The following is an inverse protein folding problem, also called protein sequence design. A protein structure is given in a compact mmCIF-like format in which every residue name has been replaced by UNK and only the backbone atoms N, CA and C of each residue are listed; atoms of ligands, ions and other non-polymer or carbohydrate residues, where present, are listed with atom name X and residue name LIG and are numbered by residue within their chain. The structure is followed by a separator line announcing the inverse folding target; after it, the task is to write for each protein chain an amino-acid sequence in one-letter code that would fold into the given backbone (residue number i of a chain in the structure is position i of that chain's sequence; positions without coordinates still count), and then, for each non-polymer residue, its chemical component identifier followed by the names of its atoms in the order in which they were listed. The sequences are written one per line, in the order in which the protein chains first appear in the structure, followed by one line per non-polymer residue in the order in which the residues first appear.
data_IF_512015367990
#
_entry.id   IF_512015367990
#
_cell.length_a   1.000
_cell.length_b   1.000
_cell.length_c   1.000
_cell.angle_alpha   90.00
_cell.angle_beta   90.00
_cell.angle_gamma   90.00
#
_symmetry.space_group_name_H-M   'P 1'
#
loop_
_entity.id
_entity.type
_entity.pdbx_description
1 polymer ?
#
# COMPACT_ATOMS: atom_id res chain seq x y z
N UNK A 1 -9.11 26.45 2.56
CA UNK A 1 -8.45 25.57 3.40
C UNK A 1 -9.77 25.32 5.06
N UNK A 2 -9.77 23.78 5.23
CA UNK A 2 -10.03 23.28 6.63
C UNK A 2 -9.13 23.13 7.19
N UNK A 3 -8.95 24.10 8.26
CA UNK A 3 -7.53 23.38 9.04
C UNK A 3 -8.18 21.60 10.05
N UNK A 4 -7.15 21.26 9.65
CA UNK A 4 -7.34 19.70 10.58
C UNK A 4 -6.93 19.97 11.85
N UNK A 5 -8.15 19.56 12.89
CA UNK A 5 -7.56 20.13 14.67
C UNK A 5 -6.69 18.97 14.91
N UNK A 6 -5.56 19.53 15.47
CA UNK A 6 -4.47 18.79 16.25
C UNK A 6 -2.89 18.78 15.75
N UNK A 7 -3.14 19.30 14.54
CA UNK A 7 -1.75 18.93 13.62
C UNK A 7 -1.08 20.66 14.08
N UNK A 8 0.25 20.75 14.03
CA UNK A 8 0.91 21.90 13.88
C UNK A 8 1.75 21.77 11.94
N UNK A 9 1.34 23.12 12.37
CA UNK A 9 1.80 23.95 10.12
C UNK A 9 3.12 23.59 10.01
N UNK A 10 3.71 23.16 11.11
CA UNK A 10 5.04 22.83 10.73
C UNK A 10 5.09 21.36 10.42
N UNK A 11 4.38 20.89 10.81
CA UNK A 11 4.71 18.85 11.14
C UNK A 11 3.47 19.00 9.33
N UNK A 12 2.70 20.00 9.22
CA UNK A 12 1.75 19.58 7.97
C UNK A 12 2.97 20.13 6.79
N UNK A 13 3.60 20.98 6.76
CA UNK A 13 4.91 21.16 5.66
C UNK A 13 5.43 20.09 5.57
N UNK A 14 6.07 19.66 6.43
CA UNK A 14 6.76 18.35 6.64
C UNK A 14 6.28 17.11 5.77
N UNK A 15 5.10 16.71 6.40
CA UNK A 15 4.17 15.78 5.38
C UNK A 15 4.02 16.55 3.96
N UNK A 16 3.95 17.45 3.60
CA UNK A 16 3.19 17.87 2.09
C UNK A 16 4.78 17.94 1.26
N UNK A 17 5.59 18.42 1.52
CA UNK A 17 6.80 17.89 0.96
C UNK A 17 7.12 16.22 1.25
N UNK A 18 7.29 15.16 1.81
CA UNK A 18 7.20 14.25 1.52
C UNK A 18 6.66 13.60 0.68
N UNK A 19 5.00 14.40 0.70
CA UNK A 19 3.89 13.86 0.07
C UNK A 19 4.36 14.11 -1.79
N UNK A 20 4.79 15.60 -2.12
CA UNK A 20 5.23 15.70 -3.00
C UNK A 20 6.30 14.75 -3.69
N UNK A 21 7.40 14.79 -2.79
CA UNK A 21 8.44 13.46 -3.42
C UNK A 21 7.85 12.18 -3.67
N UNK A 22 7.09 11.65 -2.59
CA UNK A 22 6.47 9.97 -2.57
C UNK A 22 5.65 10.13 -4.28
N UNK A 23 4.77 10.97 -4.31
CA UNK A 23 4.17 11.24 -5.64
C UNK A 23 4.68 11.75 -6.71
N UNK A 24 5.69 11.80 -6.91
CA UNK A 24 6.37 12.39 -7.78
C UNK A 24 7.24 10.98 -8.61
N UNK A 25 6.81 10.95 -9.50
CA UNK A 25 7.41 9.77 -10.44
C UNK A 25 9.05 10.45 -10.91
N UNK A 26 9.70 11.03 -10.78
CA UNK A 26 10.97 11.60 -11.19
C UNK A 26 11.86 11.32 -9.89
N UNK A 27 10.80 11.24 -8.61
CA UNK A 27 11.53 11.21 -7.56
C UNK A 27 12.53 9.51 -7.33
N UNK A 28 12.77 9.88 -5.87
CA UNK A 28 13.22 8.28 -5.21
C UNK A 28 12.34 7.12 -5.50
N UNK A 29 10.65 7.29 -5.58
CA UNK A 29 10.24 6.55 -5.63
C UNK A 29 9.75 6.20 -6.76
N UNK A 30 10.23 6.76 -7.54
CA UNK A 30 10.19 6.50 -8.95
C UNK A 30 9.77 4.55 -9.32
N UNK A 31 10.68 3.81 -8.72
CA UNK A 31 10.44 2.03 -8.96
C UNK A 31 8.94 1.97 -8.96
N UNK A 32 8.27 2.52 -7.39
CA UNK A 32 6.70 2.40 -6.67
C UNK A 32 5.83 2.62 -8.16
N UNK A 33 6.65 3.89 -8.72
CA UNK A 33 5.23 4.36 -9.80
C UNK A 33 5.33 3.36 -10.56
N UNK A 34 6.65 2.78 -11.75
CA UNK A 34 6.71 2.07 -12.88
C UNK A 34 6.41 0.72 -12.46
N UNK A 35 6.45 0.14 -11.51
CA UNK A 35 5.64 -1.27 -11.02
C UNK A 35 4.07 -0.86 -11.17
N UNK A 36 3.56 -0.14 -10.31
CA UNK A 36 2.59 0.32 -9.86
C UNK A 36 0.98 -0.15 -11.34
N UNK A 37 1.31 0.45 -12.08
CA UNK A 37 0.39 -0.47 -13.61
C UNK A 37 0.60 -2.10 -13.52
N UNK A 38 1.57 -2.62 -13.57
CA UNK A 38 1.76 -3.83 -13.81
C UNK A 38 1.05 -4.75 -12.52
N UNK A 39 1.39 -4.11 -11.24
CA UNK A 39 0.53 -4.86 -10.01
C UNK A 39 -0.72 -4.60 -10.71
N UNK A 40 -1.68 -3.52 -10.76
CA UNK A 40 -2.55 -3.13 -10.55
C UNK A 40 -3.44 -3.46 -11.61
N UNK A 41 -2.43 -4.00 -13.17
CA UNK A 41 -3.32 -4.10 -14.14
C UNK A 41 -3.78 -6.20 -13.69
N UNK A 42 -2.36 -6.53 -13.02
CA UNK A 42 -2.34 -8.40 -12.76
C UNK A 42 -3.53 -8.45 -11.45
N UNK A 43 -3.76 -7.67 -10.48
CA UNK A 43 -4.43 -7.49 -9.15
C UNK A 43 -6.15 -7.71 -10.21
N UNK A 44 -6.28 -6.55 -11.05
CA UNK A 44 -7.98 -6.81 -11.41
C UNK A 44 -7.63 -7.31 -12.71
N UNK A 45 -7.32 -8.13 -13.11
CA UNK A 45 -7.17 -9.49 -13.96
C UNK A 45 -7.22 -10.60 -13.21
N UNK A 46 -6.57 -10.97 -11.60
CA UNK A 46 -6.89 -11.98 -11.34
C UNK A 46 -7.92 -12.34 -10.27
N UNK A 47 -8.27 -11.13 -9.90
CA UNK A 47 -9.38 -11.10 -9.45
C UNK A 47 -10.89 -10.83 -10.29
N UNK A 48 -10.68 -10.72 -11.08
CA UNK A 48 -11.88 -10.83 -12.28
C UNK A 48 -12.56 -9.51 -12.02
N UNK A 49 -11.74 -8.01 -11.98
CA UNK A 49 -11.88 -6.89 -11.91
C UNK A 49 -12.36 -6.20 -10.55
N UNK A 50 -11.74 -4.80 -10.49
CA UNK A 50 -11.43 -4.04 -8.81
C UNK A 50 -13.38 -3.27 -8.80
N UNK A 51 -14.09 -3.33 -9.83
CA UNK A 51 -14.90 -2.41 -9.81
C UNK A 51 -16.30 -2.81 -8.59
N UNK A 52 -16.44 -1.99 -7.92
CA UNK A 52 -17.73 -2.69 -6.68
C UNK A 52 -16.88 -3.37 -5.90
N UNK A 53 -15.89 -3.83 -5.89
CA UNK A 53 -15.33 -4.49 -4.93
C UNK A 53 -14.56 -4.14 -3.62
N UNK A 54 -15.07 -4.78 -2.24
CA UNK A 54 -14.20 -3.94 -0.78
C UNK A 54 -13.09 -4.65 -0.94
N UNK A 55 -12.23 -3.86 -0.91
CA UNK A 55 -10.72 -4.28 -0.94
C UNK A 55 -9.71 -3.73 0.35
N UNK A 56 -8.78 -4.65 1.37
CA UNK A 56 -7.90 -4.01 1.32
C UNK A 56 -6.44 -4.01 1.45
N UNK A 57 -5.71 -2.78 1.72
CA UNK A 57 -4.47 -2.65 1.41
C UNK A 57 -3.39 -2.87 2.22
N UNK A 58 -2.85 -4.25 2.56
CA UNK A 58 -2.47 -4.36 4.03
C UNK A 58 -0.15 -3.75 3.78
N UNK A 59 -0.07 -2.83 4.45
CA UNK A 59 1.25 -2.31 4.06
C UNK A 59 1.20 -1.28 3.10
N UNK A 60 0.31 -0.21 3.10
CA UNK A 60 -0.14 0.85 1.84
C UNK A 60 0.72 1.92 1.69
N UNK A 61 1.66 2.16 2.78
CA UNK A 61 2.72 3.61 2.98
C UNK A 61 1.85 4.99 2.23
N UNK A 62 2.50 5.01 1.54
CA UNK A 62 2.08 6.47 0.79
C UNK A 62 0.82 6.27 -0.26
N UNK A 63 0.24 5.12 -0.41
CA UNK A 63 -1.09 5.25 -0.99
C UNK A 63 -1.00 4.49 -2.57
N UNK A 64 0.09 5.15 -3.17
CA UNK A 64 0.09 4.72 -4.10
C UNK A 64 -0.99 3.67 -4.68
N UNK A 65 -0.88 2.39 -4.72
CA UNK A 65 -1.54 1.31 -5.23
C UNK A 65 -3.28 1.26 -4.88
N UNK A 66 -3.18 1.67 -3.47
CA UNK A 66 -4.84 2.11 -2.92
C UNK A 66 -5.68 2.74 -3.43
N UNK A 67 -5.16 4.21 -4.07
CA UNK A 67 -5.59 4.89 -4.98
C UNK A 67 -5.47 4.50 -6.08
N UNK A 68 -4.66 3.59 -6.65
CA UNK A 68 -4.93 3.12 -8.08
C UNK A 68 -5.98 2.09 -7.82
N UNK A 69 -6.21 1.29 -7.22
CA UNK A 69 -7.58 0.89 -6.79
C UNK A 69 -8.73 1.01 -6.92
N UNK A 70 -8.41 2.31 -6.22
CA UNK A 70 -9.89 3.21 -5.94
C UNK A 70 -10.50 3.91 -6.87
N UNK A 71 -9.54 3.92 -7.57
CA UNK A 71 -9.49 4.93 -9.15
C UNK A 71 -10.07 3.58 -10.60
N UNK A 72 -9.63 2.13 -10.38
CA UNK A 72 -10.72 1.48 -11.03
C UNK A 72 -12.14 1.08 -10.38
N UNK A 73 -12.46 1.70 -9.03
CA UNK A 73 -13.86 2.07 -8.69
C UNK A 73 -14.03 0.44 -7.24
N UNK A 74 -12.90 0.44 -6.94
CA UNK A 74 -12.96 -0.71 -5.82
C UNK A 74 -13.34 0.64 -4.42
N UNK A 75 -13.99 -0.10 -3.38
CA UNK A 75 -13.95 0.43 -1.78
C UNK A 75 -13.04 0.25 -1.62
N UNK A 76 -11.92 0.72 -1.11
CA UNK A 76 -10.62 0.30 -0.51
C UNK A 76 -10.47 1.11 0.67
N UNK A 77 -10.19 0.05 1.42
CA UNK A 77 -9.45 0.38 3.29
C UNK A 77 -7.57 0.05 2.81
N UNK A 78 -6.92 1.14 2.95
CA UNK A 78 -5.59 1.24 3.30
C UNK A 78 -4.72 0.99 4.25
N UNK A 79 -3.98 0.20 5.12
CA UNK A 79 -3.55 -0.45 6.43
C UNK A 79 -2.60 -0.11 6.63
N UNK A 80 -1.94 0.57 7.33
CA UNK A 80 -0.17 0.34 7.54
C UNK A 80 -0.23 0.87 9.26
N UNK A 81 1.47 0.72 9.61
CA UNK A 81 1.36 1.30 11.01
C UNK A 81 2.67 2.33 11.16
N UNK A 82 2.83 2.86 9.76
CA UNK A 82 4.17 4.04 9.78
C UNK A 82 2.76 5.28 9.62
N UNK A 83 3.01 6.13 10.56
CA UNK A 83 2.31 7.28 10.55
C UNK A 83 2.38 8.71 9.44
N UNK A 84 4.08 8.26 9.31
CA UNK A 84 4.30 9.18 8.08
C UNK A 84 3.82 9.18 6.69
N UNK A 85 4.02 7.86 6.41
CA UNK A 85 3.25 7.35 4.60
C UNK A 85 1.80 7.78 4.84
N UNK A 86 1.08 6.76 5.93
CA UNK A 86 -0.30 7.28 5.78
C UNK A 86 -0.90 8.84 5.77
N UNK A 87 0.09 9.54 6.71
CA UNK A 87 -0.45 10.90 6.15
C UNK A 87 0.02 11.86 4.71
N UNK A 88 1.00 11.14 4.44
CA UNK A 88 1.41 11.69 2.91
C UNK A 88 -0.07 10.82 2.44
N UNK A 89 -0.61 10.12 2.28
CA UNK A 89 -1.62 8.78 1.61
C UNK A 89 -2.83 9.64 1.93
N UNK A 90 -3.55 10.16 2.72
CA UNK A 90 -4.45 11.24 3.33
C UNK A 90 -4.30 12.29 2.57
N UNK A 91 -3.12 13.27 2.62
CA UNK A 91 -3.12 14.31 2.08
C UNK A 91 -3.37 14.26 0.43
N UNK A 92 -2.70 13.19 -0.48
CA UNK A 92 -2.97 13.03 -1.63
C UNK A 92 -4.48 12.60 -2.13
N UNK A 93 -5.39 12.19 -1.37
CA UNK A 93 -6.17 11.27 -1.69
C UNK A 93 -7.22 13.60 -1.89
N UNK A 94 -6.80 14.37 -0.77
CA UNK A 94 -7.66 15.63 -0.84
C UNK A 94 -7.45 16.01 -2.28
N UNK A 95 -6.01 16.16 -2.82
CA UNK A 95 -5.62 16.34 -4.19
C UNK A 95 -6.50 15.43 -5.32
N UNK A 96 -5.90 14.53 -5.32
CA UNK A 96 -6.80 13.18 -6.49
C UNK A 96 -8.13 13.51 -6.41
N UNK A 97 -8.70 13.74 -4.90
CA UNK A 97 -10.15 13.34 -5.02
C UNK A 97 -10.53 11.64 -5.00
N UNK A 98 -9.66 11.50 -5.06
CA UNK A 98 -9.95 9.64 -4.90
C UNK A 98 -9.97 9.28 -3.64
N UNK A 99 -11.18 8.69 -2.87
CA UNK A 99 -11.57 7.79 -1.61
C UNK A 99 -11.06 6.73 -1.46
N UNK A 100 -10.15 7.14 -0.74
CA UNK A 100 -9.30 5.38 0.28
C UNK A 100 -9.57 5.50 1.80
N UNK A 101 -10.20 4.59 2.61
CA UNK A 101 -10.18 4.86 4.18
C UNK A 101 -8.71 4.19 4.53
N UNK A 102 -7.56 5.42 5.29
CA UNK A 102 -6.88 5.15 5.31
C UNK A 102 -6.64 4.91 7.09
N UNK A 103 -5.88 3.47 7.59
CA UNK A 103 -6.45 3.26 8.98
C UNK A 103 -4.66 3.06 9.63
N UNK A 104 -3.84 3.66 10.56
CA UNK A 104 -3.03 3.26 11.68
C UNK A 104 -3.09 2.07 12.27
N UNK A 105 -3.35 0.86 11.59
CA UNK A 105 -3.70 -0.36 12.51
C UNK A 105 -2.72 -1.72 11.42
N UNK A 106 -2.66 -2.52 12.48
CA UNK A 106 -1.88 -3.86 11.96
C UNK A 106 -3.19 -4.99 11.09
N UNK A 107 -2.94 -5.90 9.99
CA UNK A 107 -3.70 -7.01 9.37
C UNK A 107 -4.32 -7.79 10.94
N UNK A 108 -3.59 -8.13 11.86
CA UNK A 108 -4.30 -9.07 12.52
C UNK A 108 -5.13 -8.39 13.52
N UNK A 109 -4.73 -7.08 14.15
CA UNK A 109 -5.98 -6.03 14.16
C UNK A 109 -7.17 -5.66 13.91
N UNK A 110 -6.92 -5.40 12.94
CA UNK A 110 -8.04 -5.38 11.46
C UNK A 110 -8.56 -6.57 11.13
N UNK A 111 -8.52 -7.71 11.19
CA UNK A 111 -8.56 -9.35 11.06
C UNK A 111 -9.68 -9.50 12.30
N UNK A 112 -9.27 -9.10 13.57
CA UNK A 112 -9.95 -9.35 14.42
C UNK A 112 -11.25 -8.49 14.61
N UNK A 113 -11.04 -7.57 13.93
CA UNK A 113 -12.74 -6.14 14.25
C UNK A 113 -13.44 -6.38 13.01
N UNK A 114 -13.03 -7.01 11.73
CA UNK A 114 -13.46 -7.03 10.66
C UNK A 114 -13.14 -8.44 10.14
N UNK A 115 -13.30 -9.58 10.18
CA UNK A 115 -13.26 -10.79 9.74
C UNK A 115 -14.08 -11.29 8.40
N UNK A 116 -13.48 -11.96 7.73
CA UNK A 116 -14.34 -12.36 6.11
C UNK A 116 -14.69 -10.78 5.68
N UNK A 117 -14.68 -9.81 5.96
CA UNK A 117 -15.33 -8.20 5.01
C UNK A 117 -14.82 -7.95 3.96
N UNK A 118 -13.82 -8.94 2.97
CA UNK A 118 -12.88 -7.79 2.08
C UNK A 118 -12.93 -9.20 1.24
N UNK A 119 -13.50 -8.27 -0.50
CA UNK A 119 -13.71 -9.19 -1.59
C UNK A 119 -12.08 -9.54 -1.90
N UNK A 120 -11.10 -8.83 -1.95
CA UNK A 120 -9.39 -8.56 -2.25
C UNK A 120 -8.73 -8.37 -0.93
N UNK A 121 -7.66 -8.91 -0.28
CA UNK A 121 -6.54 -8.72 0.48
C UNK A 121 -5.58 -8.61 -0.44
N UNK A 122 -4.56 -7.21 -0.61
CA UNK A 122 -3.25 -7.23 -1.01
C UNK A 122 -2.08 -6.81 0.06
N UNK A 123 -1.21 -7.49 -0.34
CA UNK A 123 0.31 -7.33 0.38
C UNK A 123 1.01 -7.43 -0.10
N UNK A 124 2.07 -6.24 -0.29
CA UNK A 124 2.76 -5.78 -1.15
C UNK A 124 3.81 -5.60 -0.65
N UNK A 125 5.45 -6.59 -1.39
CA UNK A 125 6.62 -6.21 -0.22
C UNK A 125 6.54 -6.00 1.17
N UNK A 126 5.52 -6.26 1.98
CA UNK A 126 5.61 -5.95 3.15
C UNK A 126 6.15 -7.01 4.27
N UNK A 127 5.86 -8.74 3.83
CA UNK A 127 6.17 -9.69 4.22
C UNK A 127 7.62 -9.63 4.97
N UNK A 128 8.60 -9.07 4.50
CA UNK A 128 9.95 -8.73 4.82
C UNK A 128 10.40 -7.99 5.93
N UNK A 129 9.60 -6.77 5.92
CA UNK A 129 9.70 -6.24 6.93
C UNK A 129 8.77 -6.47 8.50
N UNK A 130 8.03 -7.40 8.20
CA UNK A 130 7.71 -7.74 9.24
C UNK A 130 8.29 -9.03 10.69
N UNK A 131 7.50 -9.19 11.88
CA UNK A 131 8.69 -10.21 12.46
C UNK A 131 8.28 -10.96 12.43
N UNK A 132 6.77 -11.46 12.44
CA UNK A 132 6.35 -12.84 12.06
C UNK A 132 5.27 -12.97 10.45
N UNK A 133 5.85 -13.31 9.39
CA UNK A 133 5.53 -13.24 8.23
C UNK A 133 3.98 -14.16 7.93
N UNK A 134 4.18 -15.33 8.94
CA UNK A 134 3.12 -16.25 9.15
C UNK A 134 1.90 -15.95 9.75
N UNK A 135 2.21 -15.41 10.14
CA UNK A 135 0.70 -14.42 11.44
C UNK A 135 -0.20 -13.32 10.16
N UNK A 136 1.15 -12.27 9.92
CA UNK A 136 0.47 -11.82 8.62
C UNK A 136 -0.81 -11.87 7.87
N UNK A 137 0.35 -13.16 6.87
CA UNK A 137 -0.59 -13.91 5.78
C UNK A 137 -1.91 -14.95 6.70
N UNK A 138 -1.88 -14.92 7.98
CA UNK A 138 -3.09 -15.72 8.35
C UNK A 138 -4.41 -15.14 8.52
N UNK A 139 -3.68 -13.53 8.80
CA UNK A 139 -4.58 -12.37 9.13
C UNK A 139 -5.21 -11.91 7.98
N UNK A 140 -4.51 -12.10 6.76
CA UNK A 140 -4.95 -11.64 5.41
C UNK A 140 -5.78 -12.44 4.78
N UNK A 141 -5.64 -14.16 5.03
CA UNK A 141 -6.55 -14.83 5.16
C UNK A 141 -7.80 -14.75 5.77
N UNK A 142 -7.89 -13.82 7.16
CA UNK A 142 -8.77 -13.86 7.83
C UNK A 142 -9.68 -13.18 7.12
N UNK A 143 -9.08 -11.73 7.02
CA UNK A 143 -9.81 -10.68 6.03
C UNK A 143 -10.48 -11.53 4.97
N UNK A 144 -10.19 -12.09 4.36
CA UNK A 144 -10.99 -12.34 3.09
C UNK A 144 -12.16 -13.17 2.99
N UNK A 145 -13.22 -12.48 2.45
CA UNK A 145 -14.52 -13.24 2.52
C UNK A 145 -14.48 -14.49 1.85
N UNK A 146 -15.46 -15.52 2.07
CA UNK A 146 -15.40 -17.13 1.50
C UNK A 146 -15.29 -16.84 -0.06
N UNK A 147 -14.35 -17.55 -0.73
CA UNK A 147 -14.16 -17.12 -2.20
C UNK A 147 -13.02 -15.40 -2.49
N UNK A 148 -13.38 -14.85 -1.71
CA UNK A 148 -12.44 -13.80 -1.94
C UNK A 148 -10.47 -14.30 -2.20
N UNK A 149 -9.97 -13.33 -2.53
CA UNK A 149 -8.61 -12.94 -3.21
C UNK A 149 -7.70 -12.88 -1.91
N UNK A 150 -6.65 -13.59 -2.09
CA UNK A 150 -5.63 -13.06 -1.36
C UNK A 150 -4.34 -12.52 -2.28
N UNK A 151 -3.47 -11.47 -2.54
CA UNK A 151 -2.64 -11.42 -3.33
C UNK A 151 -1.15 -10.80 -2.32
N UNK A 152 -0.36 -11.43 -2.45
CA UNK A 152 0.91 -10.79 -1.92
C UNK A 152 2.31 -11.15 -2.80
N UNK A 153 2.91 -10.08 -2.53
CA UNK A 153 4.16 -9.98 -2.90
C UNK A 153 5.06 -10.24 -1.80
N UNK A 154 6.74 -10.63 -2.39
CA UNK A 154 7.62 -10.62 -1.28
C UNK A 154 8.53 -10.62 -2.66
N UNK A 155 10.16 -9.65 -1.53
CA UNK A 155 11.39 -10.20 -2.88
C UNK A 155 11.87 -11.35 -2.03
N UNK A 156 12.04 -12.11 -3.17
CA UNK A 156 12.43 -13.88 -2.78
C UNK A 156 13.93 -13.35 -2.15
N UNK A 157 14.08 -14.13 -1.03
CA UNK A 157 15.67 -14.07 -0.31
C UNK A 157 16.22 -15.08 -0.55
N UNK A 158 16.41 -15.37 -1.75
CA UNK A 158 17.80 -15.70 -2.73
C UNK A 158 18.99 -15.12 -3.34
N UNK A 159 20.01 -16.09 -3.20
CA UNK A 159 20.77 -14.88 -3.48
C UNK A 159 20.87 -14.73 -4.91
N UNK A 160 20.34 -14.91 -5.75
CA UNK A 160 19.99 -14.04 -7.41
C UNK A 160 19.23 -13.03 -6.51
N UNK A 161 18.18 -13.30 -6.13
CA UNK A 161 17.26 -11.71 -5.95
C UNK A 161 18.11 -10.82 -4.99
N UNK A 162 19.06 -11.20 -4.22
CA UNK A 162 19.99 -10.02 -3.45
C UNK A 162 20.58 -9.32 -4.62
N UNK A 163 21.12 -10.57 -5.13
CA UNK A 163 22.23 -9.85 -6.22
C UNK A 163 21.90 -9.20 -7.28
N UNK A 164 20.54 -8.86 -7.63
CA UNK A 164 19.83 -8.19 -8.63
C UNK A 164 18.61 -7.22 -7.45
N UNK A 165 18.14 -7.65 -6.75
CA UNK A 165 17.84 -6.33 -5.97
C UNK A 165 18.68 -5.28 -5.38
N UNK A 166 19.54 -5.50 -4.52
CA UNK A 166 20.48 -5.06 -3.59
C UNK A 166 21.26 -4.45 -4.80
N UNK A 167 22.61 -5.24 -5.11
CA UNK A 167 23.34 -4.85 -6.09
C UNK A 167 23.27 -4.35 -7.20
N UNK A 168 22.33 -5.16 -7.93
CA UNK A 168 21.41 -4.51 -9.24
C UNK A 168 21.24 -2.66 -8.99
N UNK A 169 20.04 -2.71 -8.05
CA UNK A 169 19.76 -1.22 -7.74
C UNK A 169 20.78 -0.13 -6.79
N UNK A 170 21.63 -0.82 -6.27
CA UNK A 170 22.81 0.11 -5.56
C UNK A 170 24.44 0.67 -6.83
N UNK A 171 24.24 -0.54 -7.31
CA UNK A 171 25.99 -0.14 -8.35
C UNK A 171 25.61 -0.02 -9.73
N UNK A 172 24.34 -0.96 -10.48
CA UNK A 172 23.76 -0.55 -12.02
C UNK A 172 23.19 0.83 -11.69
N UNK A 173 21.79 1.09 -10.83
CA UNK A 173 20.96 2.15 -11.29
C UNK A 173 21.31 3.46 -10.37
N UNK A 174 22.08 2.98 -9.77
CA UNK A 174 22.16 4.17 -8.40
C UNK A 174 21.66 4.66 -7.85
N UNK A 175 20.34 3.73 -6.93
CA UNK A 175 19.10 4.17 -6.60
C UNK A 175 18.56 4.60 -5.20
N UNK A 176 20.12 4.00 -4.76
CA UNK A 176 20.25 3.98 -3.11
C UNK A 176 21.37 4.93 -2.77
#
# INVERSE_FOLDING_TARGET
YIPIPGVDAAELAKFAALAHRWWDPASEFKPLHDINPLRLGWIDRVCGGLAGRRVVHAGCGGGVLAESMAGRGADVVGIDLSEKPLGVAKLHTLESGVRVDYRLVDAETLAREAPSSFDVVTCMEMLEHVPDPASTIAACAALAKPGGHVVVSTINRNPKSYLFAIVGAEYLLRLL
#
